data_IF_205776975932
#
_entry.id   IF_205776975932
#
_cell.length_a   1.000
_cell.length_b   1.000
_cell.length_c   1.000
_cell.angle_alpha   90.00
_cell.angle_beta   90.00
_cell.angle_gamma   90.00
#
_symmetry.space_group_name_H-M   'P 1'
#
loop_
_entity.id
_entity.type
_entity.pdbx_description
1 polymer ?
#
# COMPACT_ATOMS: atom_id res chain seq x y z
N UNK A 1 -16.02 -24.67 21.62
CA UNK A 1 -15.90 -23.30 21.65
C UNK A 1 -14.40 -22.58 21.32
N UNK A 2 -14.58 -21.43 21.13
CA UNK A 2 -13.51 -20.64 20.72
C UNK A 2 -12.67 -19.93 22.00
N UNK A 3 -11.60 -19.87 21.78
CA UNK A 3 -10.86 -18.78 22.51
C UNK A 3 -9.84 -17.34 21.86
N UNK A 4 -10.54 -16.37 22.95
CA UNK A 4 -9.83 -15.25 21.83
C UNK A 4 -9.31 -14.48 23.17
N UNK A 5 -7.71 -14.87 22.12
CA UNK A 5 -6.52 -13.79 23.20
C UNK A 5 -6.77 -12.21 22.68
N UNK A 6 -6.90 -11.35 23.61
CA UNK A 6 -7.12 -10.40 23.38
C UNK A 6 -6.06 -9.18 23.32
N UNK A 7 -5.10 -8.41 22.63
CA UNK A 7 -4.42 -7.42 23.34
C UNK A 7 -5.15 -5.63 22.89
N UNK A 8 -5.85 -5.68 23.82
CA UNK A 8 -6.77 -4.28 24.08
C UNK A 8 -6.04 -3.24 23.96
N UNK A 9 -4.94 -2.99 24.63
CA UNK A 9 -4.29 -2.05 24.17
C UNK A 9 -2.98 -1.85 22.90
N UNK A 10 -3.19 -2.61 22.53
CA UNK A 10 -1.99 -2.89 21.44
C UNK A 10 -0.23 -2.65 21.92
N UNK A 11 -0.24 -3.16 23.26
CA UNK A 11 1.11 -3.04 23.58
C UNK A 11 1.23 -4.59 23.91
N UNK A 12 0.74 -5.45 23.09
CA UNK A 12 1.98 -6.67 22.77
C UNK A 12 3.03 -6.43 21.59
N UNK A 13 4.03 -7.42 21.45
CA UNK A 13 5.19 -7.51 20.96
C UNK A 13 5.00 -9.06 20.11
N UNK A 14 5.89 -9.48 18.46
CA UNK A 14 6.09 -10.66 18.31
C UNK A 14 7.31 -10.75 19.01
N UNK A 15 8.06 -10.26 19.67
CA UNK A 15 9.28 -11.29 19.88
C UNK A 15 9.14 -11.83 20.86
N UNK A 16 10.09 -13.31 20.83
CA UNK A 16 9.74 -14.58 21.82
C UNK A 16 10.47 -14.39 23.33
N UNK A 17 11.53 -13.42 23.08
CA UNK A 17 12.34 -13.13 24.47
C UNK A 17 11.75 -11.96 25.52
N UNK A 18 10.40 -11.34 25.11
CA UNK A 18 10.00 -10.35 25.61
C UNK A 18 9.41 -11.48 26.90
N UNK A 19 9.44 -10.51 27.91
CA UNK A 19 8.80 -10.92 29.07
C UNK A 19 6.53 -11.52 28.88
N UNK A 20 6.23 -12.28 29.57
CA UNK A 20 4.90 -12.29 29.45
C UNK A 20 4.71 -10.86 30.19
N UNK A 21 2.95 -10.33 30.41
CA UNK A 21 1.87 -11.13 29.60
C UNK A 21 2.59 -10.21 27.67
N UNK A 22 3.43 -9.62 27.56
CA UNK A 22 3.68 -8.80 25.92
C UNK A 22 4.05 -9.68 25.13
N UNK A 23 4.36 -11.07 25.40
CA UNK A 23 5.07 -12.15 24.25
C UNK A 23 3.66 -12.50 23.66
N UNK A 24 3.63 -11.95 22.50
CA UNK A 24 2.23 -12.55 22.08
C UNK A 24 2.74 -14.32 21.46
N UNK A 25 3.88 -14.67 20.77
CA UNK A 25 4.37 -15.85 21.06
C UNK A 25 4.27 -16.81 22.16
N UNK A 26 4.84 -15.95 23.31
CA UNK A 26 4.72 -16.65 24.46
C UNK A 26 3.21 -16.87 25.16
N UNK A 27 2.38 -15.65 25.11
CA UNK A 27 1.07 -15.85 24.83
C UNK A 27 -0.12 -17.14 24.11
N UNK A 28 0.60 -17.05 23.35
CA UNK A 28 -0.11 -18.04 22.53
C UNK A 28 0.81 -19.70 22.41
N UNK A 29 1.64 -19.55 22.11
CA UNK A 29 2.48 -21.06 23.22
C UNK A 29 1.86 -21.74 24.78
N UNK A 30 2.05 -20.60 25.50
CA UNK A 30 1.57 -20.81 26.92
C UNK A 30 0.22 -21.44 27.14
N UNK A 31 -0.87 -20.68 26.11
CA UNK A 31 -2.07 -21.57 26.17
C UNK A 31 -2.59 -23.02 25.36
N UNK A 32 -1.79 -22.69 24.63
CA UNK A 32 -1.41 -24.45 23.63
C UNK A 32 -1.13 -25.45 24.92
N UNK A 33 0.36 -24.98 25.25
CA UNK A 33 0.75 -25.95 26.31
C UNK A 33 1.13 -25.76 27.88
N UNK A 34 0.11 -25.15 28.29
CA UNK A 34 0.36 -24.91 29.78
C UNK A 34 -1.77 -24.82 30.01
N UNK A 35 -2.37 -24.38 29.41
CA UNK A 35 -3.75 -24.55 29.01
C UNK A 35 -4.41 -25.21 28.40
N UNK A 36 -3.77 -26.35 27.55
CA UNK A 36 -4.18 -27.57 26.85
C UNK A 36 -5.32 -26.80 25.78
N UNK A 37 -5.38 -25.61 25.23
CA UNK A 37 -6.11 -25.18 24.22
C UNK A 37 -5.92 -25.13 22.87
N UNK A 38 -6.63 -26.27 22.37
CA UNK A 38 -6.19 -26.45 21.23
C UNK A 38 -5.96 -25.97 20.16
N UNK A 39 -5.36 -25.93 19.05
CA UNK A 39 -4.83 -24.81 18.19
C UNK A 39 -6.15 -24.15 17.18
N UNK A 40 -6.91 -25.22 16.98
CA UNK A 40 -7.64 -25.08 16.01
C UNK A 40 -9.20 -24.38 17.08
N UNK A 41 -8.95 -24.15 18.15
CA UNK A 41 -9.93 -22.87 19.41
C UNK A 41 -9.41 -21.70 19.06
N UNK A 42 -7.81 -21.51 19.35
CA UNK A 42 -7.21 -20.34 19.10
C UNK A 42 -7.71 -19.28 18.20
N UNK A 43 -7.98 -17.85 19.03
CA UNK A 43 -8.19 -16.97 18.02
C UNK A 43 -7.00 -15.50 18.55
N UNK A 44 -6.76 -14.74 17.55
CA UNK A 44 -5.79 -13.91 18.09
C UNK A 44 -6.94 -12.38 17.68
N UNK A 45 -6.82 -11.35 18.56
CA UNK A 45 -7.64 -10.41 18.38
C UNK A 45 -6.69 -8.96 19.11
N UNK A 46 -6.31 -8.15 17.92
CA UNK A 46 -5.22 -7.16 18.75
C UNK A 46 -5.56 -5.57 17.77
N UNK A 47 -5.54 -4.50 18.81
CA UNK A 47 -5.25 -3.04 18.13
C UNK A 47 -4.04 -2.42 17.76
N UNK A 48 -4.27 -1.80 17.26
CA UNK A 48 -2.92 -0.88 16.36
C UNK A 48 -2.03 0.32 16.70
N UNK A 49 -2.06 0.47 18.38
CA UNK A 49 -2.15 1.83 19.40
C UNK A 49 -0.33 1.85 18.94
N UNK A 50 0.55 0.81 19.21
CA UNK A 50 2.34 0.79 18.89
C UNK A 50 2.19 0.05 17.31
N UNK A 51 1.40 0.24 16.42
CA UNK A 51 1.98 -0.05 14.86
C UNK A 51 2.58 -1.66 14.98
N UNK A 52 1.84 -2.19 15.47
CA UNK A 52 2.37 -3.77 15.35
C UNK A 52 0.91 -4.75 15.68
N UNK A 53 0.04 -4.46 15.19
CA UNK A 53 -1.51 -5.11 14.87
C UNK A 53 -0.69 -6.26 14.09
N UNK A 54 -0.40 -5.65 12.49
CA UNK A 54 -0.31 -6.98 11.66
C UNK A 54 0.60 -7.76 12.07
N UNK A 55 1.86 -7.38 12.55
CA UNK A 55 3.11 -8.23 13.09
C UNK A 55 3.03 -9.22 13.73
N UNK A 56 1.69 -8.49 15.18
CA UNK A 56 1.08 -9.08 16.74
C UNK A 56 0.61 -10.67 15.64
N UNK A 57 -0.28 -10.15 14.63
CA UNK A 57 -1.34 -11.21 14.17
C UNK A 57 -0.73 -12.60 13.31
N UNK A 58 0.48 -12.15 12.48
CA UNK A 58 1.36 -12.76 12.05
C UNK A 58 2.29 -13.99 12.75
N UNK A 59 2.65 -13.52 13.63
CA UNK A 59 3.44 -13.93 14.97
C UNK A 59 2.29 -15.14 15.63
N UNK A 60 1.13 -14.35 16.07
CA UNK A 60 0.15 -15.69 16.80
C UNK A 60 -0.56 -16.91 15.59
N UNK A 61 -0.40 -16.26 14.35
CA UNK A 61 -0.53 -17.53 13.37
C UNK A 61 0.81 -18.82 13.52
N UNK A 62 2.11 -17.73 13.42
CA UNK A 62 2.93 -18.93 13.23
C UNK A 62 3.02 -19.74 14.33
N UNK A 63 2.82 -19.04 15.63
CA UNK A 63 2.78 -19.84 16.94
C UNK A 63 1.36 -20.96 16.97
N UNK A 64 0.36 -20.65 16.41
CA UNK A 64 -0.07 -21.61 16.46
C UNK A 64 -1.94 -21.41 16.45
N UNK A 65 -2.25 -20.09 16.43
CA UNK A 65 -3.54 -19.49 16.69
C UNK A 65 -4.24 -20.28 14.76
N UNK A 66 -5.55 -20.49 14.95
CA UNK A 66 -6.10 -20.98 13.75
C UNK A 66 -6.77 -19.47 12.85
N UNK A 67 -6.59 -18.73 13.86
CA UNK A 67 -7.32 -17.56 13.30
C UNK A 67 -7.21 -16.21 14.15
N UNK A 68 -6.98 -15.40 13.08
CA UNK A 68 -6.99 -13.51 13.23
C UNK A 68 -8.03 -12.69 13.12
N UNK A 69 -8.37 -12.02 14.37
CA UNK A 69 -9.88 -11.42 13.56
C UNK A 69 -9.51 -9.50 13.27
N UNK A 70 -9.85 -9.20 12.26
CA UNK A 70 -9.50 -8.32 11.29
C UNK A 70 -11.00 -7.31 10.92
N UNK A 71 -10.46 -6.27 10.79
CA UNK A 71 -11.38 -5.34 10.21
C UNK A 71 -11.12 -4.87 8.68
N UNK A 72 -11.96 -4.60 7.81
CA UNK A 72 -11.68 -3.50 6.67
C UNK A 72 -10.91 -2.34 6.91
N UNK A 73 -9.91 -1.99 6.29
CA UNK A 73 -8.85 -0.81 6.33
C UNK A 73 -8.35 -0.62 7.61
N UNK A 74 -8.73 -1.85 8.45
CA UNK A 74 -8.09 -1.46 10.18
C UNK A 74 -9.07 -0.78 10.66
N UNK A 75 -10.29 -0.45 10.21
CA UNK A 75 -11.55 0.41 11.02
C UNK A 75 -11.69 -0.28 12.64
N UNK A 76 -11.76 0.90 13.83
CA UNK A 76 -11.84 0.01 15.06
C UNK A 76 -11.79 1.53 16.20
N UNK A 77 -11.74 1.14 17.10
CA UNK A 77 -11.84 1.98 18.79
C UNK A 77 -10.04 2.31 18.56
N UNK A 78 -9.75 3.28 18.95
CA UNK A 78 -8.53 4.38 19.40
C UNK A 78 -7.90 4.25 17.28
N UNK A 79 -7.01 3.68 17.65
CA UNK A 79 -6.09 3.55 16.42
C UNK A 79 -6.39 2.79 15.51
N UNK A 80 -7.26 1.87 15.64
CA UNK A 80 -8.30 0.95 14.98
C UNK A 80 -7.31 -0.83 15.25
N UNK A 81 -7.82 -1.56 14.40
CA UNK A 81 -8.06 -3.15 14.80
C UNK A 81 -6.48 -3.56 13.48
N UNK A 82 -6.57 -4.68 13.63
CA UNK A 82 -5.91 -5.61 12.71
C UNK A 82 -6.42 -5.08 11.06
N UNK A 83 -5.82 -4.58 9.82
CA UNK A 83 -6.29 -4.50 8.85
C UNK A 83 -6.40 -5.95 8.18
N UNK A 84 -7.83 -6.12 7.68
CA UNK A 84 -8.14 -7.03 6.78
C UNK A 84 -7.12 -7.23 5.40
N UNK A 85 -6.79 -6.69 4.97
CA UNK A 85 -6.24 -6.78 3.37
C UNK A 85 -4.84 -6.34 4.14
N UNK A 86 -4.17 -5.91 4.95
CA UNK A 86 -2.77 -6.47 5.50
C UNK A 86 -2.70 -7.81 5.55
N UNK A 87 -3.35 -8.75 6.23
CA UNK A 87 -3.48 -10.12 6.39
C UNK A 87 -3.80 -11.04 5.28
N UNK A 88 -4.63 -10.47 4.35
CA UNK A 88 -4.47 -11.27 3.36
C UNK A 88 -3.12 -11.17 2.56
N UNK A 89 -2.80 -10.36 2.11
CA UNK A 89 -0.85 -10.43 1.67
C UNK A 89 -0.21 -11.09 2.92
N UNK A 90 -0.36 -10.64 4.11
CA UNK A 90 0.56 -11.45 4.99
C UNK A 90 0.80 -13.30 5.05
N UNK A 91 -0.98 -13.88 4.71
CA UNK A 91 -0.98 -15.29 4.34
C UNK A 91 -0.89 -15.67 3.09
N UNK A 92 -0.33 -14.68 1.83
CA UNK A 92 0.16 -15.34 1.02
C UNK A 92 1.40 -15.27 0.95
N UNK A 93 1.92 -14.36 1.94
CA UNK A 93 3.50 -14.43 1.61
C UNK A 93 4.31 -15.87 2.49
N UNK A 94 3.03 -15.91 3.41
CA UNK A 94 3.61 -16.92 4.60
C UNK A 94 3.21 -18.31 3.79
N UNK A 95 2.44 -18.19 2.66
CA UNK A 95 1.76 -19.73 2.33
C UNK A 95 2.70 -19.90 1.28
N UNK A 96 2.57 -18.75 0.47
CA UNK A 96 3.43 -18.64 -1.18
C UNK A 96 2.23 -18.63 -1.78
N UNK A 97 0.68 -18.59 -1.93
CA UNK A 97 -0.11 -18.71 -2.53
C UNK A 97 -1.67 -17.86 -1.99
N UNK A 98 -2.37 -17.37 -2.73
CA UNK A 98 -3.58 -16.62 -2.23
C UNK A 98 -4.56 -18.13 -2.00
N UNK A 99 -5.03 -18.96 -2.34
CA UNK A 99 -5.41 -20.08 -2.10
C UNK A 99 -7.05 -19.74 -2.41
N UNK A 100 -6.85 -18.95 -3.88
CA UNK A 100 -8.15 -18.78 -4.60
C UNK A 100 -9.20 -17.61 -3.59
N UNK A 101 -8.41 -16.82 -3.01
CA UNK A 101 -8.72 -15.21 -2.72
C UNK A 101 -8.37 -14.10 -4.22
N UNK A 102 -9.47 -13.34 -4.15
CA UNK A 102 -9.43 -12.12 -4.76
C UNK A 102 -8.77 -10.84 -4.65
N UNK A 103 -7.54 -10.48 -4.17
CA UNK A 103 -7.23 -9.77 -3.43
C UNK A 103 -7.16 -7.76 -4.53
N UNK A 104 -7.84 -8.18 -5.54
CA UNK A 104 -8.80 -6.97 -6.51
C UNK A 104 -9.60 -6.13 -5.93
N UNK A 105 -10.49 -7.36 -5.21
CA UNK A 105 -11.70 -6.61 -4.34
C UNK A 105 -11.48 -5.47 -3.03
N UNK A 106 -10.16 -5.63 -2.60
CA UNK A 106 -9.62 -4.80 -1.61
C UNK A 106 -9.85 -3.27 -2.58
N UNK A 107 -8.82 -3.19 -3.51
CA UNK A 107 -9.39 -1.92 -3.74
C UNK A 107 -10.89 -1.55 -4.69
N UNK A 108 -11.96 -2.10 -4.93
CA UNK A 108 -13.32 -2.00 -4.80
C UNK A 108 -13.96 -1.34 -3.05
N UNK A 109 -13.74 -2.51 -1.74
CA UNK A 109 -13.83 -2.20 -1.05
C UNK A 109 -13.58 -0.68 -0.50
N UNK A 110 -12.24 -0.37 -0.84
CA UNK A 110 -11.61 0.80 -0.52
C UNK A 110 -12.13 1.85 -1.38
N UNK A 111 -12.70 1.97 -2.34
CA UNK A 111 -13.43 2.79 -3.43
C UNK A 111 -15.00 2.89 -2.46
N UNK A 112 -15.67 1.98 -1.97
CA UNK A 112 -16.92 2.25 -1.53
C UNK A 112 -16.58 2.92 -0.23
N UNK A 113 -15.67 2.59 0.37
CA UNK A 113 -16.06 3.31 1.94
C UNK A 113 -15.33 4.74 1.37
N UNK A 114 -14.91 5.24 0.51
CA UNK A 114 -14.32 6.96 -0.20
C UNK A 114 -15.78 7.00 -0.63
N UNK A 115 -16.30 6.51 -1.86
CA UNK A 115 -17.40 7.19 -2.74
C UNK A 115 -18.69 7.16 -1.49
N UNK A 116 -18.99 6.10 -1.03
CA UNK A 116 -20.75 5.68 -0.69
C UNK A 116 -20.43 6.28 1.22
N UNK A 117 -19.39 5.73 1.74
CA UNK A 117 -19.34 6.26 2.82
C UNK A 117 -18.34 7.31 3.35
N UNK A 118 -18.15 8.15 2.41
CA UNK A 118 -17.25 9.32 2.76
C UNK A 118 -15.85 9.10 3.73
N UNK A 119 -15.09 8.08 4.23
CA UNK A 119 -14.20 7.57 5.15
C UNK A 119 -13.11 8.08 4.18
N UNK A 120 -12.17 8.78 4.63
CA UNK A 120 -11.32 9.26 4.46
C UNK A 120 -10.37 8.35 4.86
N UNK A 121 -9.67 7.49 3.32
CA UNK A 121 -8.04 7.03 3.76
C UNK A 121 -7.32 7.69 3.66
N UNK A 122 -6.10 7.60 4.19
CA UNK A 122 -4.99 8.50 4.04
C UNK A 122 -3.98 8.11 2.97
N UNK A 123 -3.00 9.13 2.35
CA UNK A 123 -3.37 8.80 1.09
C UNK A 123 -2.13 7.29 1.18
N UNK A 124 -0.95 7.99 2.25
CA UNK A 124 0.16 6.61 2.34
C UNK A 124 -0.39 5.29 2.70
N UNK A 125 -1.34 4.94 3.47
CA UNK A 125 -1.78 3.77 3.84
C UNK A 125 -2.00 2.50 2.96
N UNK A 126 -1.33 1.58 3.64
CA UNK A 126 -0.57 0.11 3.20
C UNK A 126 -2.20 -0.76 1.60
N UNK A 127 -1.69 -0.72 0.69
CA UNK A 127 -2.15 -1.63 -0.08
C UNK A 127 -3.31 -0.38 -0.67
N UNK A 128 -4.34 0.50 -0.20
CA UNK A 128 -5.62 1.24 -0.28
C UNK A 128 -5.26 2.58 -0.53
N UNK A 129 -4.44 2.85 0.07
CA UNK A 129 -3.85 4.53 0.00
C UNK A 129 -4.34 5.15 -1.45
N UNK A 130 -4.35 5.90 -2.10
CA UNK A 130 -4.08 6.40 -3.51
C UNK A 130 -2.62 6.91 -3.59
N UNK A 131 -1.63 6.51 -3.13
CA UNK A 131 -0.27 6.84 -3.01
C UNK A 131 0.64 5.65 -2.68
N UNK A 132 -0.37 4.70 -1.90
CA UNK A 132 0.57 3.65 -1.28
C UNK A 132 1.97 2.98 -2.16
N UNK A 133 1.32 2.88 -4.07
CA UNK A 133 2.79 2.55 -4.54
C UNK A 133 2.86 3.65 -5.75
N UNK A 134 3.65 5.27 -5.25
CA UNK A 134 3.50 5.73 -5.69
C UNK A 134 4.93 6.11 -5.72
N UNK A 135 5.81 6.50 -6.85
CA UNK A 135 7.25 6.63 -6.91
C UNK A 135 7.51 7.96 -6.87
N UNK A 136 8.63 8.93 -6.27
CA UNK A 136 8.73 10.27 -7.00
C UNK A 136 10.08 10.54 -7.21
N UNK A 137 11.35 9.38 -7.07
CA UNK A 137 12.78 9.82 -7.50
C UNK A 137 12.87 9.57 -9.10
N UNK A 138 13.27 10.17 -10.15
CA UNK A 138 13.82 9.85 -11.01
C UNK A 138 13.87 8.42 -11.56
N UNK A 139 14.93 8.31 -10.79
CA UNK A 139 16.04 6.78 -10.53
C UNK A 139 15.22 5.71 -10.66
N UNK A 140 13.87 5.49 -10.00
CA UNK A 140 13.26 5.06 -9.13
C UNK A 140 11.63 4.75 -10.38
N UNK A 141 11.64 6.18 -11.06
CA UNK A 141 10.56 5.69 -12.27
C UNK A 141 10.92 4.74 -12.89
N UNK A 142 12.49 5.08 -13.33
CA UNK A 142 13.58 4.72 -14.89
C UNK A 142 13.61 3.44 -14.60
N UNK A 143 13.54 2.43 -13.09
CA UNK A 143 13.38 1.05 -13.04
C UNK A 143 11.91 0.72 -12.73
N UNK A 144 10.94 1.05 -12.50
CA UNK A 144 9.51 1.07 -12.54
C UNK A 144 9.48 0.92 -13.98
N UNK A 145 9.62 1.21 -14.79
CA UNK A 145 9.66 1.21 -16.60
C UNK A 145 10.44 0.15 -16.98
N UNK A 146 11.08 -0.69 -16.65
CA UNK A 146 11.99 -2.17 -16.81
C UNK A 146 11.24 -2.61 -16.55
N UNK A 147 11.05 -2.70 -14.75
CA UNK A 147 10.26 -3.78 -14.19
C UNK A 147 9.68 -3.38 -12.96
N UNK A 148 8.16 -3.59 -12.56
CA UNK A 148 7.52 -3.02 -11.20
C UNK A 148 8.16 -3.75 -10.20
N UNK A 149 8.50 -4.53 -10.00
CA UNK A 149 9.01 -5.43 -8.72
C UNK A 149 10.47 -5.13 -8.70
N UNK A 150 10.92 -4.58 -9.15
CA UNK A 150 12.47 -3.80 -9.09
C UNK A 150 11.94 -3.06 -7.40
N UNK A 151 10.88 -2.36 -7.48
CA UNK A 151 10.48 -1.44 -6.28
C UNK A 151 9.14 -1.48 -5.46
N UNK A 152 8.81 -2.86 -6.11
CA UNK A 152 7.53 -3.65 -5.34
C UNK A 152 7.45 -4.66 -5.25
N UNK A 153 7.05 -5.74 -3.60
CA UNK A 153 7.36 -7.38 -3.65
C UNK A 153 6.64 -8.17 -4.76
N UNK A 154 5.33 -7.24 -5.34
CA UNK A 154 4.34 -8.10 -6.38
C UNK A 154 4.18 -6.73 -7.43
N UNK A 155 3.02 -7.47 -8.24
CA UNK A 155 2.52 -6.72 -9.40
C UNK A 155 1.50 -6.33 -8.57
N UNK A 156 1.07 -5.00 -8.53
CA UNK A 156 -0.06 -4.00 -7.71
C UNK A 156 -1.11 -3.87 -9.00
N UNK A 157 -0.68 -3.63 -9.92
CA UNK A 157 -1.90 -4.17 -11.16
C UNK A 157 -2.32 -5.24 -10.96
N UNK A 158 -1.69 -6.22 -11.04
CA UNK A 158 -2.19 -7.75 -11.29
C UNK A 158 -3.03 -8.36 -9.99
N UNK A 159 -2.48 -7.93 -8.62
CA UNK A 159 -3.12 -8.33 -7.51
C UNK A 159 -4.05 -7.64 -6.83
N UNK A 160 -4.00 -5.91 -7.19
CA UNK A 160 -4.93 -4.68 -6.59
C UNK A 160 -5.92 -4.17 -7.59
N UNK A 161 -5.50 -4.74 -9.10
CA UNK A 161 -6.12 -3.80 -10.10
C UNK A 161 -5.57 -2.43 -9.89
N UNK A 162 -4.18 -1.86 -9.64
CA UNK A 162 -3.51 -0.36 -9.22
C UNK A 162 -2.34 -0.08 -9.64
N UNK A 163 -2.38 0.03 -11.17
CA UNK A 163 -0.59 -0.28 -11.33
C UNK A 163 0.12 1.00 -10.95
N UNK A 164 1.47 1.20 -10.95
CA UNK A 164 2.83 1.75 -10.29
C UNK A 164 2.24 2.95 -10.90
N UNK A 165 2.47 3.89 -9.72
CA UNK A 165 2.33 5.84 -10.23
C UNK A 165 3.15 5.82 -10.04
N UNK A 166 3.57 7.51 -10.94
CA UNK A 166 5.01 8.53 -10.49
C UNK A 166 3.98 9.54 -10.05
N UNK A 167 4.50 10.30 -9.15
CA UNK A 167 4.07 11.51 -8.41
C UNK A 167 5.11 12.42 -8.93
N UNK A 168 5.20 13.41 -9.22
CA UNK A 168 5.75 15.08 -9.86
C UNK A 168 6.41 15.86 -9.10
N UNK A 169 7.45 15.63 -8.36
CA UNK A 169 8.21 16.67 -7.73
C UNK A 169 9.35 17.39 -8.33
N UNK A 170 10.01 18.47 -6.89
CA UNK A 170 11.32 18.77 -7.35
C UNK A 170 11.98 17.83 -8.14
N UNK A 171 12.33 16.73 -7.28
CA UNK A 171 13.40 15.40 -7.67
C UNK A 171 13.03 14.57 -8.85
N UNK A 172 11.82 14.97 -9.34
CA UNK A 172 10.69 14.07 -10.43
C UNK A 172 12.23 14.36 -12.26
N UNK A 173 12.73 13.61 -12.44
CA UNK A 173 13.82 13.42 -13.54
C UNK A 173 12.19 13.12 -15.10
N UNK A 174 12.80 13.58 -16.31
CA UNK A 174 12.66 13.51 -17.48
C UNK A 174 11.82 12.01 -17.54
N UNK A 175 12.07 10.73 -17.04
CA UNK A 175 11.97 9.87 -16.94
C UNK A 175 10.83 9.31 -16.37
N UNK A 176 10.50 9.90 -15.03
CA UNK A 176 9.31 10.15 -14.55
C UNK A 176 8.12 11.05 -15.07
N UNK A 177 8.24 12.07 -15.92
CA UNK A 177 7.65 12.89 -16.20
C UNK A 177 6.76 12.07 -17.37
N UNK A 178 7.98 11.59 -18.39
CA UNK A 178 7.56 10.67 -20.04
C UNK A 178 6.30 9.36 -19.12
N UNK A 179 7.31 8.97 -18.20
CA UNK A 179 6.16 7.68 -17.54
C UNK A 179 4.84 8.57 -17.16
N UNK A 180 5.09 9.43 -16.41
CA UNK A 180 3.39 10.08 -16.15
C UNK A 180 2.76 10.29 -16.95
N UNK A 181 3.28 10.97 -17.91
CA UNK A 181 2.62 11.16 -19.23
C UNK A 181 1.75 10.27 -20.15
N UNK A 182 2.55 8.91 -20.60
CA UNK A 182 2.42 7.92 -20.73
C UNK A 182 1.20 6.87 -20.18
N UNK A 183 1.43 6.96 -19.05
CA UNK A 183 0.35 6.59 -17.91
C UNK A 183 -1.08 7.21 -18.07
N UNK A 184 -1.01 8.60 -17.43
CA UNK A 184 -2.37 9.48 -17.75
C UNK A 184 -2.85 9.28 -19.09
N UNK A 185 -2.00 9.36 -19.98
CA UNK A 185 -2.84 9.04 -21.47
C UNK A 185 -3.20 8.01 -21.92
N UNK A 186 -2.41 6.91 -21.35
CA UNK A 186 -2.91 5.56 -21.80
C UNK A 186 -1.48 5.15 -23.29
N UNK A 187 -0.62 5.94 -22.80
CA UNK A 187 0.30 5.64 -24.33
C UNK A 187 0.91 4.56 -24.53
N UNK A 188 1.58 4.14 -23.20
CA UNK A 188 2.26 2.64 -23.25
C UNK A 188 1.70 1.93 -24.20
N UNK A 189 2.90 1.14 -25.26
CA UNK A 189 2.93 0.40 -26.11
C UNK A 189 2.40 0.55 -27.31
N UNK A 190 2.24 2.30 -27.48
CA UNK A 190 1.36 2.64 -28.56
C UNK A 190 2.39 3.34 -29.44
N UNK A 191 2.23 3.90 -30.76
CA UNK A 191 3.12 4.92 -31.50
C UNK A 191 3.52 6.14 -30.86
N UNK A 192 2.50 6.45 -29.84
CA UNK A 192 2.74 7.67 -29.40
C UNK A 192 2.99 7.74 -28.29
N UNK A 193 3.94 6.56 -27.48
CA UNK A 193 4.60 6.52 -25.96
C UNK A 193 5.75 6.92 -26.00
N UNK A 194 5.55 8.23 -25.54
CA UNK A 194 6.91 9.09 -25.08
C UNK A 194 8.16 8.73 -24.28
N UNK A 195 9.14 9.01 -25.07
CA UNK A 195 10.27 8.53 -23.98
C UNK A 195 10.78 9.72 -23.38
N UNK A 196 12.43 9.80 -22.38
CA UNK A 196 12.54 11.34 -21.76
C UNK A 196 13.55 11.97 -22.82
N UNK A 197 13.26 11.72 -24.22
CA UNK A 197 14.00 13.00 -25.07
C UNK A 197 12.96 13.53 -25.71
N UNK A 198 11.94 13.32 -25.64
CA UNK A 198 10.80 13.95 -26.23
C UNK A 198 10.44 15.45 -25.72
N UNK A 199 10.59 16.22 -26.50
CA UNK A 199 10.52 17.71 -26.23
C UNK A 199 8.96 18.28 -25.82
N UNK A 200 8.00 17.37 -25.84
CA UNK A 200 6.85 17.78 -24.77
C UNK A 200 7.68 17.37 -23.29
N UNK A 201 8.31 16.31 -23.13
CA UNK A 201 8.78 16.27 -21.54
C UNK A 201 9.78 17.09 -21.43
N UNK A 202 10.62 17.49 -22.22
CA UNK A 202 11.64 18.65 -21.52
C UNK A 202 10.87 20.02 -21.12
N UNK A 203 10.40 20.52 -22.18
CA UNK A 203 9.26 21.15 -21.89
C UNK A 203 8.73 21.16 -20.97
N UNK A 204 7.77 20.64 -19.87
CA UNK A 204 7.21 20.18 -18.89
C UNK A 204 8.00 20.26 -17.81
N UNK A 205 9.65 19.04 -17.94
CA UNK A 205 10.24 19.64 -16.66
C UNK A 205 10.94 20.85 -16.65
N UNK A 206 10.97 22.17 -17.17
CA UNK A 206 11.59 23.50 -17.53
C UNK A 206 10.37 24.04 -16.58
N UNK A 207 9.64 23.48 -16.84
CA UNK A 207 8.33 24.55 -15.89
C UNK A 207 8.13 23.88 -14.81
N UNK A 208 8.23 22.47 -14.45
CA UNK A 208 8.82 21.91 -13.15
C UNK A 208 9.21 22.55 -12.36
N UNK A 209 11.00 22.67 -13.17
CA UNK A 209 11.78 22.82 -12.18
C UNK A 209 11.40 24.54 -11.86
N UNK A 210 10.49 25.40 -12.81
CA UNK A 210 10.55 26.95 -12.24
C UNK A 210 9.37 26.95 -11.08
N UNK A 211 8.39 26.19 -11.07
CA UNK A 211 7.57 25.96 -9.75
C UNK A 211 8.19 25.89 -8.38
N UNK A 212 9.88 25.19 -8.89
CA UNK A 212 10.18 24.62 -7.42
C UNK A 212 11.43 25.89 -7.03
N UNK A 213 11.71 26.55 -8.26
CA UNK A 213 12.24 27.56 -7.96
C UNK A 213 11.64 29.08 -7.66
N UNK A 214 10.41 29.10 -8.13
CA UNK A 214 9.29 29.86 -7.21
C UNK A 214 9.05 29.79 -6.07
N UNK A 215 10.16 28.94 -5.32
CA UNK A 215 9.36 28.60 -4.03
C UNK A 215 8.68 27.15 -3.02
N UNK A 216 7.34 26.88 -4.23
CA UNK A 216 6.87 25.23 -4.34
C UNK A 216 7.37 24.56 -3.08
N UNK A 217 6.29 24.17 -2.33
CA UNK A 217 7.09 22.63 -0.83
C UNK A 217 5.76 21.86 -1.59
N UNK A 218 5.32 21.77 -2.33
CA UNK A 218 4.14 20.62 -2.58
C UNK A 218 4.22 20.13 -3.84
N UNK A 219 3.98 18.25 -3.84
CA UNK A 219 4.24 17.74 -5.22
C UNK A 219 3.11 18.53 -6.25
N UNK A 220 3.14 18.57 -7.50
CA UNK A 220 2.37 19.12 -8.90
C UNK A 220 1.35 17.61 -8.81
N UNK A 221 0.01 18.95 -8.57
CA UNK A 221 -1.35 17.93 -8.86
C UNK A 221 -1.31 17.40 -10.05
N UNK A 222 -2.20 15.80 -10.22
CA UNK A 222 -2.45 15.82 -11.72
C UNK A 222 -2.87 16.38 -12.35
N UNK A 223 -3.88 17.38 -11.70
CA UNK A 223 -4.53 18.99 -12.86
C UNK A 223 -3.52 19.92 -13.31
N UNK A 224 -3.03 19.76 -12.19
CA UNK A 224 -1.72 20.70 -13.00
C UNK A 224 -1.27 21.05 -13.98
N UNK A 225 -0.64 19.35 -13.78
CA UNK A 225 0.25 18.87 -15.19
C UNK A 225 -0.79 18.68 -16.45
N UNK A 226 -1.83 17.97 -16.36
CA UNK A 226 -3.01 18.31 -17.47
C UNK A 226 -2.85 19.37 -17.95
N UNK A 227 -3.50 20.74 -17.18
CA UNK A 227 -3.22 21.91 -17.34
C UNK A 227 -2.13 22.55 -18.27
N UNK A 228 -0.87 22.19 -17.96
CA UNK A 228 0.12 22.69 -18.57
C UNK A 228 0.51 21.99 -19.82
N UNK A 229 0.34 20.45 -19.97
CA UNK A 229 0.15 19.60 -21.22
C UNK A 229 -1.12 20.23 -22.08
N UNK A 230 -1.67 20.41 -21.73
CA UNK A 230 -2.82 21.20 -22.70
C UNK A 230 -2.42 22.59 -23.07
N UNK A 231 -1.27 23.49 -22.82
CA UNK A 231 -0.57 24.57 -22.96
C UNK A 231 0.15 24.30 -23.90
N UNK A 232 1.14 23.70 -23.61
CA UNK A 232 2.42 23.37 -24.05
C UNK A 232 2.03 22.31 -25.55
N UNK A 233 0.94 21.42 -25.84
CA UNK A 233 0.66 20.81 -27.06
C UNK A 233 -0.90 20.24 -26.85
N UNK A 234 -1.44 21.81 -27.46
CA UNK A 234 -3.08 21.72 -27.48
C UNK A 234 -3.24 20.64 -28.41
N UNK A 235 -4.10 19.67 -27.68
CA UNK A 235 -4.81 18.70 -28.67
C UNK A 235 -3.99 17.32 -29.52
N UNK A 236 -2.96 17.49 -28.55
CA UNK A 236 -2.18 16.00 -28.95
C UNK A 236 -2.64 14.87 -28.56
N UNK A 237 -3.44 15.12 -27.67
CA UNK A 237 -3.82 13.72 -26.47
C UNK A 237 -5.43 14.00 -26.29
N UNK A 238 -5.99 14.38 -26.99
CA UNK A 238 -7.43 14.30 -27.19
C UNK A 238 -8.26 13.21 -27.96
#
# INVERSE_FOLDING_TARGET
MKIRACDTMGYGVPYTEAAMPRSVAGIIYGLQHYADVPSECLEWHGHNDFYKSVANASTAWLYGACAVNCSLLGIGERTGNIPLEAMVFEYASLRGSMDGMDPTVITEIAEFFQKDIGYQIPPMTPFVGRSFNATRAGIHADGLMKDEEIYTIFDTKKLLNRPATVEISKTSGLAGLAYWVNQNYRLTGTDLELTKNDPLVAQLKAWVDAQYEDGRQTMISHKELEEQIAQIAPGRFD
#
